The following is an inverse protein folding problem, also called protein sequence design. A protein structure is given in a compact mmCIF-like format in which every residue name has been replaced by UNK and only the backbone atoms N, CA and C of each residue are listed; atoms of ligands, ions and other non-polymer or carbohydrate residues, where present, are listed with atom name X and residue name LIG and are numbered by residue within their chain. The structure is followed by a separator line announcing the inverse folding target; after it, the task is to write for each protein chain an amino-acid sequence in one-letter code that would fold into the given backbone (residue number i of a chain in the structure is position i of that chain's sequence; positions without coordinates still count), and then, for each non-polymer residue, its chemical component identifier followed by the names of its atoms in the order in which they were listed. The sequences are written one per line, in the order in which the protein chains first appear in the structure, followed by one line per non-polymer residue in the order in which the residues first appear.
data_IF_876909727685
#
_entry.id   IF_876909727685
#
_cell.length_a   1.000
_cell.length_b   1.000
_cell.length_c   1.000
_cell.angle_alpha   90.00
_cell.angle_beta   90.00
_cell.angle_gamma   90.00
#
_symmetry.space_group_name_H-M   'P 1'
#
loop_
_entity.id
_entity.type
_entity.pdbx_description
1 polymer ?
#
# COMPACT_ATOMS: atom_id res chain seq x y z
N UNK A 1 -6.02 -60.64 -74.02
CA UNK A 1 -7.00 -58.80 -74.35
C UNK A 1 -7.39 -58.14 -72.59
N UNK A 2 -6.80 -57.51 -72.85
CA UNK A 2 -6.48 -55.92 -72.68
C UNK A 2 -7.94 -55.25 -72.00
N UNK A 3 -8.09 -54.81 -70.97
CA UNK A 3 -8.90 -53.83 -70.42
C UNK A 3 -8.20 -53.25 -69.14
N UNK A 4 -7.55 -52.00 -69.11
CA UNK A 4 -7.18 -50.99 -68.71
C UNK A 4 -8.59 -50.26 -67.80
N UNK A 5 -8.17 -50.94 -66.36
CA UNK A 5 -9.37 -49.43 -65.44
C UNK A 5 -8.73 -48.70 -65.08
N UNK A 6 -8.89 -47.36 -65.50
CA UNK A 6 -7.84 -46.15 -64.63
C UNK A 6 -8.80 -45.87 -63.25
N UNK A 7 -8.62 -46.04 -62.44
CA UNK A 7 -9.02 -45.55 -60.90
C UNK A 7 -8.60 -43.80 -60.98
N UNK A 8 -9.66 -43.10 -60.62
CA UNK A 8 -9.48 -41.33 -60.54
C UNK A 8 -9.67 -41.53 -59.22
N UNK A 9 -8.63 -41.10 -58.32
CA UNK A 9 -8.56 -40.57 -57.17
C UNK A 9 -9.01 -38.88 -56.85
N UNK A 10 -9.94 -39.06 -56.16
CA UNK A 10 -10.56 -37.69 -56.00
C UNK A 10 -9.71 -37.63 -54.63
N UNK A 11 -9.17 -36.16 -54.59
CA UNK A 11 -8.55 -35.77 -53.47
C UNK A 11 -9.48 -35.02 -52.58
N UNK A 12 -9.99 -35.30 -51.67
CA UNK A 12 -10.68 -34.19 -50.70
C UNK A 12 -9.67 -33.35 -49.72
N UNK A 13 -9.85 -32.19 -50.23
CA UNK A 13 -9.17 -31.52 -49.27
C UNK A 13 -9.94 -31.07 -48.33
N UNK A 14 -9.88 -30.95 -47.27
CA UNK A 14 -10.56 -30.60 -46.10
C UNK A 14 -10.45 -29.17 -45.79
N UNK A 15 -10.61 -28.13 -45.75
CA UNK A 15 -10.06 -26.50 -45.48
C UNK A 15 -10.65 -26.67 -44.17
N UNK A 16 -9.89 -26.66 -43.12
CA UNK A 16 -10.05 -26.49 -42.16
C UNK A 16 -10.23 -24.84 -41.47
N UNK A 17 -11.76 -24.36 -41.75
CA UNK A 17 -11.38 -23.02 -40.80
C UNK A 17 -11.02 -22.99 -39.43
N UNK A 18 -9.92 -22.26 -39.21
CA UNK A 18 -9.38 -21.46 -37.70
C UNK A 18 -10.40 -20.72 -37.38
N UNK A 19 -11.29 -20.94 -36.34
CA UNK A 19 -12.09 -19.81 -36.21
C UNK A 19 -11.10 -19.30 -34.81
N UNK A 20 -10.31 -17.80 -35.25
CA UNK A 20 -9.56 -16.91 -34.09
C UNK A 20 -10.88 -16.63 -33.27
N UNK A 21 -11.18 -16.89 -32.17
CA UNK A 21 -11.86 -16.06 -31.18
C UNK A 21 -11.03 -15.53 -31.00
N UNK A 22 -11.30 -13.69 -30.79
CA UNK A 22 -10.80 -12.63 -30.53
C UNK A 22 -11.68 -12.72 -28.91
N UNK A 23 -10.76 -13.34 -28.06
CA UNK A 23 -11.15 -12.58 -26.72
C UNK A 23 -10.55 -11.28 -26.69
N UNK A 24 -11.35 -10.48 -26.60
CA UNK A 24 -11.00 -8.74 -25.88
C UNK A 24 -11.18 -8.86 -24.51
N UNK A 25 -10.12 -8.45 -24.30
CA UNK A 25 -9.58 -8.80 -22.51
C UNK A 25 -9.92 -7.23 -22.55
N UNK A 26 -11.47 -6.90 -21.29
CA UNK A 26 -11.95 -5.59 -20.96
C UNK A 26 -10.56 -5.65 -20.41
N UNK A 27 -9.72 -4.23 -20.75
CA UNK A 27 -9.14 -3.69 -20.12
C UNK A 27 -9.84 -3.11 -19.30
N UNK A 28 -9.92 -3.32 -18.16
CA UNK A 28 -10.90 -2.61 -16.64
C UNK A 28 -9.53 -1.22 -16.51
N UNK A 29 -10.28 -0.40 -16.74
CA UNK A 29 -9.65 1.05 -16.54
C UNK A 29 -10.20 1.34 -15.19
N UNK A 30 -8.81 1.56 -14.45
CA UNK A 30 -8.60 2.26 -13.08
C UNK A 30 -9.81 3.12 -12.93
N UNK A 31 -10.53 2.56 -11.87
CA UNK A 31 -11.60 4.16 -11.19
C UNK A 31 -10.79 5.60 -11.61
N UNK A 32 -11.17 6.44 -11.48
CA UNK A 32 -10.61 7.95 -11.75
C UNK A 32 -11.47 8.62 -10.95
N UNK A 33 -10.92 9.55 -10.23
CA UNK A 33 -12.65 10.89 -9.65
C UNK A 33 -12.61 11.85 -10.98
N UNK A 34 -13.73 12.21 -11.39
CA UNK A 34 -14.32 12.68 -12.39
C UNK A 34 -14.27 14.29 -12.17
N UNK A 35 -14.34 14.12 -11.07
CA UNK A 35 -14.37 16.10 -10.61
C UNK A 35 -13.56 15.76 -9.51
N UNK A 36 -12.43 16.84 -9.17
CA UNK A 36 -11.43 17.63 -8.39
C UNK A 36 -11.39 18.94 -8.52
N UNK A 37 -11.10 19.43 -7.12
CA UNK A 37 -10.72 20.74 -7.03
C UNK A 37 -9.71 20.23 -6.01
N UNK A 38 -8.53 21.54 -6.46
CA UNK A 38 -7.33 21.89 -5.21
C UNK A 38 -7.59 23.48 -5.36
N UNK A 39 -7.28 23.93 -3.73
CA UNK A 39 -7.32 25.68 -3.54
C UNK A 39 -6.07 25.05 -2.59
N UNK A 40 -5.38 26.53 -2.21
CA UNK A 40 -4.58 27.04 -1.03
C UNK A 40 -5.54 26.95 -0.06
N UNK A 41 -4.92 26.30 0.67
CA UNK A 41 -5.07 26.73 2.54
C UNK A 41 -4.65 27.78 2.83
N UNK A 42 -4.80 28.94 3.18
CA UNK A 42 -4.47 29.92 3.79
C UNK A 42 -5.00 30.42 4.83
N UNK A 43 -5.76 29.26 5.77
CA UNK A 43 -6.27 29.60 6.84
C UNK A 43 -5.05 29.89 8.12
N UNK A 44 -4.08 29.51 8.35
CA UNK A 44 -2.55 29.27 9.21
C UNK A 44 -3.07 28.00 10.59
N UNK A 45 -4.28 27.06 9.93
CA UNK A 45 -4.41 25.85 10.87
C UNK A 45 -3.64 24.96 10.67
N UNK A 46 -3.18 24.48 11.80
CA UNK A 46 -1.99 23.54 12.72
C UNK A 46 -2.88 22.42 12.03
N UNK A 47 -4.29 21.61 11.82
CA UNK A 47 -4.81 20.58 11.78
C UNK A 47 -5.17 20.35 10.76
N UNK A 48 -5.11 18.97 10.65
CA UNK A 48 -4.98 18.19 8.81
C UNK A 48 -6.22 17.68 9.46
N UNK A 49 -7.47 17.75 8.61
CA UNK A 49 -8.06 16.64 8.12
C UNK A 49 -8.63 15.33 7.00
N UNK A 50 -8.71 14.45 7.01
CA UNK A 50 -8.83 13.56 5.75
C UNK A 50 -10.02 12.48 6.09
N UNK A 51 -11.18 12.51 4.77
CA UNK A 51 -12.17 12.28 5.24
C UNK A 51 -12.27 11.42 3.96
N UNK A 52 -12.61 9.90 3.75
CA UNK A 52 -12.44 9.30 2.45
C UNK A 52 -13.73 8.73 2.23
N UNK A 53 -14.16 7.99 1.34
CA UNK A 53 -15.36 6.59 0.91
C UNK A 53 -14.77 6.62 -0.42
N UNK A 54 -15.12 5.16 -0.71
CA UNK A 54 -14.83 4.81 -2.19
C UNK A 54 -15.29 5.39 -3.65
N UNK A 55 -16.44 6.55 -3.14
CA UNK A 55 -16.39 7.06 -4.35
C UNK A 55 -16.31 8.69 -4.12
N UNK A 56 -15.31 9.01 -3.10
CA UNK A 56 -15.31 10.26 -2.77
C UNK A 56 -13.94 10.77 -2.00
N UNK A 57 -13.14 11.58 -1.98
CA UNK A 57 -12.00 12.41 -0.91
C UNK A 57 -12.42 13.73 -0.47
N UNK A 58 -11.87 13.97 0.37
CA UNK A 58 -11.70 15.00 1.00
C UNK A 58 -10.51 15.48 2.06
N UNK A 59 -9.65 16.39 1.98
CA UNK A 59 -9.09 16.45 2.73
C UNK A 59 -8.61 18.22 2.68
N UNK A 60 -8.18 18.56 4.12
CA UNK A 60 -8.23 19.91 4.52
C UNK A 60 -6.98 20.41 4.96
N UNK A 61 -6.10 21.28 4.74
CA UNK A 61 -5.16 21.48 5.29
C UNK A 61 -4.11 20.20 4.99
N UNK A 62 -3.75 19.65 3.67
CA UNK A 62 -2.76 18.91 3.20
C UNK A 62 -1.74 19.61 2.88
N UNK A 63 -0.55 18.63 3.03
CA UNK A 63 0.89 18.98 2.70
C UNK A 63 0.95 18.17 1.51
N UNK A 64 1.50 18.26 0.62
CA UNK A 64 1.87 17.80 -0.70
C UNK A 64 2.73 16.20 -0.21
N UNK A 65 3.84 15.91 0.62
CA UNK A 65 4.42 14.79 1.15
C UNK A 65 3.66 14.13 1.61
N UNK A 66 2.19 14.26 2.02
CA UNK A 66 0.96 13.11 3.01
C UNK A 66 0.48 12.96 1.62
N UNK A 67 0.10 13.61 0.57
CA UNK A 67 -0.71 13.27 -0.38
C UNK A 67 0.21 12.06 -1.14
N UNK A 68 1.75 12.27 -1.70
CA UNK A 68 2.85 11.43 -1.89
C UNK A 68 2.44 10.08 -1.25
N UNK A 69 2.35 10.27 0.02
CA UNK A 69 2.40 9.56 0.76
C UNK A 69 1.61 8.30 0.90
N UNK A 70 0.09 9.02 0.86
CA UNK A 70 -0.97 8.16 0.68
C UNK A 70 -0.71 7.83 -0.56
N UNK A 71 -0.80 8.24 -1.92
CA UNK A 71 -0.84 7.79 -3.51
C UNK A 71 0.40 6.72 -3.62
N UNK A 72 1.36 7.14 -3.06
CA UNK A 72 2.44 6.18 -3.07
C UNK A 72 2.93 4.78 -1.87
N UNK A 73 2.02 5.13 -1.23
CA UNK A 73 2.32 4.43 0.31
C UNK A 73 4.17 4.14 0.89
N UNK A 74 4.33 5.08 0.42
CA UNK A 74 5.80 5.64 0.79
C UNK A 74 6.07 6.45 1.90
N UNK A 75 7.07 6.62 3.08
CA UNK A 75 7.43 6.94 3.88
C UNK A 75 7.72 8.46 3.43
N UNK A 76 7.15 9.64 4.56
CA UNK A 76 7.67 11.28 4.02
C UNK A 76 9.53 11.05 3.40
N UNK A 77 10.12 10.41 4.65
CA UNK A 77 11.75 10.75 4.39
C UNK A 77 12.11 9.80 2.93
N UNK A 78 11.41 8.88 2.20
CA UNK A 78 11.94 8.18 1.10
C UNK A 78 11.78 9.01 -0.18
N UNK A 79 10.90 10.23 -0.17
CA UNK A 79 10.16 11.02 -1.29
C UNK A 79 11.41 11.88 -1.41
N UNK A 80 11.60 12.25 -2.70
CA UNK A 80 13.00 12.95 -2.71
C UNK A 80 12.62 13.90 -4.46
N UNK A 81 13.27 15.20 -4.34
CA UNK A 81 12.91 16.03 -5.75
C UNK A 81 12.09 16.87 -5.61
N UNK A 82 11.67 16.90 -4.24
CA UNK A 82 10.56 18.18 -4.15
C UNK A 82 10.69 19.88 -4.28
N UNK A 83 10.31 20.64 -5.25
CA UNK A 83 10.74 21.66 -5.22
C UNK A 83 10.24 22.47 -3.86
N UNK A 84 11.06 23.40 -3.28
CA UNK A 84 10.97 24.18 -2.27
C UNK A 84 9.75 24.57 -1.68
N UNK A 85 8.78 25.18 -2.92
CA UNK A 85 7.30 25.86 -2.18
C UNK A 85 6.42 24.72 -1.40
N UNK A 86 6.79 23.23 -1.49
CA UNK A 86 6.33 22.26 -0.85
C UNK A 86 6.14 22.27 0.52
N UNK A 87 7.44 22.92 1.16
CA UNK A 87 8.09 22.77 2.23
C UNK A 87 6.70 23.48 3.30
N UNK A 88 6.06 24.57 2.69
CA UNK A 88 5.01 25.63 3.33
C UNK A 88 3.81 25.41 2.76
N UNK A 89 3.30 24.83 1.38
CA UNK A 89 2.24 24.90 0.78
C UNK A 89 1.67 23.86 1.31
N UNK A 90 0.24 24.09 1.99
CA UNK A 90 -1.19 23.01 2.27
C UNK A 90 -1.92 23.79 1.07
N UNK A 91 -3.33 22.66 0.98
CA UNK A 91 -4.27 22.39 -0.12
C UNK A 91 -5.52 21.99 0.60
N UNK A 92 -6.77 22.55 0.09
CA UNK A 92 -7.70 22.08 0.08
C UNK A 92 -8.33 21.03 -0.90
N UNK A 93 -9.10 19.64 -0.46
CA UNK A 93 -8.62 18.76 -1.74
C UNK A 93 -9.76 18.22 -1.63
N UNK A 94 -10.64 18.54 -2.73
CA UNK A 94 -12.24 17.89 -2.83
C UNK A 94 -12.25 16.92 -3.88
N UNK A 95 -12.54 15.39 -4.35
CA UNK A 95 -12.56 14.65 -5.46
C UNK A 95 -14.11 13.55 -5.32
N UNK A 96 -14.21 13.60 -6.75
CA UNK A 96 -15.60 12.75 -6.49
C UNK A 96 -15.64 11.71 -7.38
N UNK A 97 -16.21 10.58 -7.70
CA UNK A 97 -16.82 10.15 -8.90
C UNK A 97 -18.27 10.21 -8.76
N UNK A 98 -18.59 10.35 -10.30
CA UNK A 98 -20.04 10.90 -10.31
C UNK A 98 -20.90 9.84 -10.39
N UNK A 99 -20.48 8.28 -10.52
CA UNK A 99 -21.30 7.47 -10.70
C UNK A 99 -20.71 6.50 -9.55
N UNK A 100 -21.44 6.07 -8.65
CA UNK A 100 -20.54 5.92 -7.05
C UNK A 100 -20.87 4.17 -7.17
N UNK A 101 -21.73 3.90 -7.89
CA UNK A 101 -21.80 2.52 -8.31
C UNK A 101 -21.11 1.63 -9.24
N UNK A 102 -20.27 2.57 -9.44
CA UNK A 102 -18.73 1.98 -10.31
C UNK A 102 -17.73 1.69 -9.63
N UNK A 103 -17.81 1.92 -8.08
CA UNK A 103 -16.29 2.24 -7.12
C UNK A 103 -17.23 1.40 -5.97
N UNK A 104 -17.94 0.64 -6.16
CA UNK A 104 -19.08 0.25 -4.29
C UNK A 104 -17.72 -0.30 -4.13
N UNK A 105 -17.29 -1.49 -4.57
CA UNK A 105 -15.78 -1.69 -3.74
C UNK A 105 -14.54 -1.95 -4.46
N UNK A 106 -13.86 -0.68 -4.42
CA UNK A 106 -12.29 -0.48 -4.95
C UNK A 106 -11.65 -1.71 -4.07
N UNK A 107 -10.78 -2.47 -5.16
CA UNK A 107 -9.82 -3.46 -4.96
C UNK A 107 -8.85 -2.46 -4.04
N UNK A 108 -7.87 -3.70 -3.16
CA UNK A 108 -6.43 -2.95 -2.79
C UNK A 108 -5.88 -2.03 -3.78
N UNK A 109 -5.19 -0.83 -3.37
CA UNK A 109 -4.54 -0.04 -4.50
C UNK A 109 -4.91 0.59 -5.29
N UNK A 110 -6.41 0.54 -5.29
CA UNK A 110 -7.31 1.27 -6.54
C UNK A 110 -7.40 2.77 -6.18
N UNK A 111 -7.56 2.95 -4.64
CA UNK A 111 -7.62 4.54 -4.08
C UNK A 111 -6.76 4.83 -3.92
N UNK A 112 -5.00 4.55 -4.39
CA UNK A 112 -3.97 4.91 -4.23
C UNK A 112 -3.59 5.46 -5.71
N UNK A 113 -4.38 4.89 -6.58
CA UNK A 113 -4.14 4.65 -8.59
C UNK A 113 -5.32 5.94 -8.58
N UNK A 114 -6.13 6.28 -7.99
CA UNK A 114 -7.12 6.95 -8.07
C UNK A 114 -6.17 8.66 -7.55
N UNK A 115 -5.57 8.19 -6.50
CA UNK A 115 -4.75 9.74 -6.18
C UNK A 115 -3.74 9.98 -7.00
N UNK A 116 -3.16 8.83 -7.35
CA UNK A 116 -1.65 9.44 -8.26
C UNK A 116 -2.47 10.14 -9.32
N UNK A 117 -3.05 9.05 -10.06
CA UNK A 117 -3.87 10.02 -11.29
C UNK A 117 -4.29 11.49 -10.78
N UNK A 118 -5.03 11.72 -9.75
CA UNK A 118 -5.27 12.72 -9.22
C UNK A 118 -3.84 14.19 -9.22
N UNK A 119 -2.85 13.69 -8.49
CA UNK A 119 -2.29 14.22 -8.60
C UNK A 119 -0.60 14.15 -10.08
N UNK A 120 -1.41 13.76 -11.04
CA UNK A 120 -0.38 13.82 -12.02
C UNK A 120 -1.87 14.66 -13.41
N UNK A 121 -2.90 14.75 -13.08
CA UNK A 121 -3.38 15.94 -13.30
C UNK A 121 -3.65 17.12 -13.08
N UNK A 122 -3.66 17.40 -11.49
CA UNK A 122 -3.93 19.05 -11.04
C UNK A 122 -2.53 19.51 -10.44
N UNK A 123 -1.53 18.60 -10.42
CA UNK A 123 0.30 18.89 -9.97
C UNK A 123 1.00 18.84 -10.84
N UNK A 124 0.63 18.41 -12.30
CA UNK A 124 1.34 17.84 -13.31
C UNK A 124 2.83 17.00 -12.58
N UNK A 125 2.18 16.31 -11.80
CA UNK A 125 3.42 15.04 -11.21
C UNK A 125 4.36 14.11 -11.95
N UNK A 126 5.05 14.00 -12.21
CA UNK A 126 5.94 13.15 -12.68
C UNK A 126 6.93 12.26 -11.90
N UNK A 127 6.86 11.09 -11.10
CA UNK A 127 7.46 10.43 -10.58
C UNK A 127 7.78 9.15 -11.14
N UNK A 128 8.46 8.58 -10.30
CA UNK A 128 9.18 7.05 -10.69
C UNK A 128 9.65 6.82 -9.20
N UNK A 129 9.51 4.76 -9.00
CA UNK A 129 10.19 4.29 -8.01
C UNK A 129 11.67 4.40 -8.22
N UNK A 130 12.72 4.23 -7.47
CA UNK A 130 13.79 4.01 -7.39
C UNK A 130 14.28 3.11 -6.61
N UNK A 131 14.92 2.07 -6.40
CA UNK A 131 15.42 1.08 -5.39
C UNK A 131 16.94 1.69 -5.01
N UNK A 132 16.60 1.96 -3.44
CA UNK A 132 18.19 2.15 -2.89
C UNK A 132 18.57 1.46 -1.58
N UNK A 133 19.87 0.81 -1.97
CA UNK A 133 20.03 0.36 -0.78
C UNK A 133 20.44 1.16 0.66
N UNK A 134 19.79 0.91 1.52
CA UNK A 134 19.25 1.62 2.95
C UNK A 134 19.46 0.71 3.92
N UNK A 135 19.36 1.52 5.02
CA UNK A 135 19.75 0.81 6.29
C UNK A 135 18.24 -0.01 6.92
N UNK A 136 18.14 -1.12 7.03
CA UNK A 136 16.62 -1.70 6.91
C UNK A 136 16.68 -3.11 8.67
N UNK A 137 15.64 -2.97 9.03
CA UNK A 137 15.29 -4.49 10.02
C UNK A 137 15.15 -5.44 9.41
N UNK A 138 15.86 -6.51 9.41
CA UNK A 138 15.64 -7.65 8.81
C UNK A 138 14.43 -8.10 10.23
N UNK A 139 12.76 -8.78 9.60
CA UNK A 139 12.51 -9.27 10.76
C UNK A 139 12.66 -11.52 10.49
N UNK A 140 13.05 -11.68 11.75
CA UNK A 140 13.77 -13.25 11.05
C UNK A 140 13.02 -14.27 12.29
N UNK A 141 12.90 -14.96 12.56
CA UNK A 141 12.51 -16.15 13.87
C UNK A 141 13.76 -16.32 14.49
N UNK A 142 13.45 -16.07 15.86
CA UNK A 142 14.73 -15.75 17.08
C UNK A 142 15.18 -17.19 17.22
N UNK A 143 16.23 -17.37 17.72
CA UNK A 143 16.72 -18.89 18.20
C UNK A 143 15.90 -19.28 19.28
N UNK A 144 14.97 -18.77 19.77
CA UNK A 144 13.66 -19.39 20.91
C UNK A 144 13.01 -20.37 19.74
N UNK A 145 12.67 -19.60 18.44
CA UNK A 145 11.76 -20.41 17.59
C UNK A 145 10.60 -19.26 17.63
N UNK A 146 9.67 -19.46 16.76
CA UNK A 146 7.86 -18.76 16.26
C UNK A 146 7.24 -19.25 17.58
N UNK A 147 6.73 -17.98 18.18
CA UNK A 147 5.34 -18.23 19.16
C UNK A 147 3.95 -18.26 18.30
N UNK A 148 4.06 -17.25 17.17
CA UNK A 148 3.23 -17.33 16.34
C UNK A 148 2.05 -18.58 16.42
N UNK A 149 0.82 -18.29 15.82
CA UNK A 149 -0.26 -18.72 15.96
C UNK A 149 -1.09 -18.64 14.98
N UNK A 150 -1.05 -19.93 13.90
CA UNK A 150 -1.51 -19.59 12.37
C UNK A 150 -2.90 -19.57 12.24
N UNK A 151 -3.55 -18.92 11.44
CA UNK A 151 -4.80 -18.32 11.59
C UNK A 151 -5.88 -19.42 10.59
N UNK A 152 -6.91 -19.82 12.00
CA UNK A 152 -7.50 -20.57 11.31
C UNK A 152 -8.37 -20.49 10.16
N UNK A 153 -8.28 -22.17 9.18
CA UNK A 153 -8.53 -22.33 7.98
C UNK A 153 -9.90 -21.70 7.56
N UNK A 154 -10.74 -21.84 8.64
CA UNK A 154 -12.20 -21.42 8.23
C UNK A 154 -12.67 -20.33 9.26
N UNK A 155 -12.06 -19.33 8.71
CA UNK A 155 -12.69 -17.68 9.61
C UNK A 155 -13.95 -17.55 9.01
N UNK A 156 -14.96 -16.81 9.73
CA UNK A 156 -16.21 -16.17 9.25
C UNK A 156 -15.49 -15.29 8.91
N UNK A 157 -16.16 -15.09 7.43
CA UNK A 157 -15.62 -13.37 7.03
C UNK A 157 -16.03 -12.52 8.22
N UNK A 158 -16.69 -12.42 9.02
CA UNK A 158 -17.38 -11.29 9.35
C UNK A 158 -15.64 -10.65 10.90
N UNK A 159 -14.75 -11.73 10.71
CA UNK A 159 -14.03 -11.53 11.91
C UNK A 159 -12.60 -10.35 11.21
N UNK A 160 -12.86 -10.44 9.92
CA UNK A 160 -12.26 -9.52 9.00
C UNK A 160 -10.43 -9.77 8.65
N UNK A 161 -9.80 -9.89 8.13
CA UNK A 161 -8.57 -9.48 7.77
C UNK A 161 -7.61 -8.21 8.16
N UNK A 162 -6.63 -8.12 8.85
CA UNK A 162 -5.78 -6.69 8.72
C UNK A 162 -4.71 -6.30 10.31
N UNK A 163 -4.69 -5.16 10.36
CA UNK A 163 -3.73 -4.74 11.58
C UNK A 163 -4.46 -3.26 12.54
N UNK A 164 -4.68 -3.85 13.34
CA UNK A 164 -5.24 -2.25 14.25
C UNK A 164 -4.04 -2.20 15.07
N UNK A 165 -4.11 -0.74 15.22
CA UNK A 165 -2.49 -0.58 16.15
C UNK A 165 -3.17 0.75 17.21
N UNK A 166 -3.22 0.83 18.18
CA UNK A 166 -3.94 1.81 19.18
C UNK A 166 -3.42 1.38 20.64
N UNK A 167 -3.24 2.42 21.57
CA UNK A 167 -2.49 2.20 22.78
C UNK A 167 -1.68 1.39 22.82
N UNK A 168 -0.78 1.20 22.48
CA UNK A 168 0.87 0.44 22.92
C UNK A 168 0.43 -0.82 22.48
N UNK A 169 -0.48 -1.40 21.58
CA UNK A 169 -0.84 -2.76 21.08
C UNK A 169 -1.11 -2.40 19.60
N UNK A 170 -0.30 -3.92 19.22
CA UNK A 170 -0.93 -3.93 17.35
C UNK A 170 -1.70 -5.70 17.89
N UNK A 171 -2.80 -5.73 17.24
CA UNK A 171 -3.32 -6.43 17.35
C UNK A 171 -3.40 -7.05 15.55
N UNK A 172 -3.42 -8.43 15.37
CA UNK A 172 -3.33 -8.69 13.99
C UNK A 172 -4.06 -9.73 13.60
N UNK A 173 -5.40 -10.34 12.62
CA UNK A 173 -5.64 -11.10 12.12
C UNK A 173 -5.57 -11.90 11.09
N UNK A 174 -5.37 -12.58 10.90
CA UNK A 174 -5.54 -13.23 9.56
C UNK A 174 -4.34 -12.59 7.89
N UNK A 175 -3.00 -12.06 9.09
CA UNK A 175 -1.85 -11.76 8.24
C UNK A 175 -1.05 -12.82 7.85
N UNK A 176 -0.45 -12.14 6.48
CA UNK A 176 0.99 -12.52 5.96
C UNK A 176 2.12 -11.90 7.11
N UNK A 177 3.31 -12.61 7.17
CA UNK A 177 4.29 -11.45 8.24
C UNK A 177 4.82 -10.84 6.82
N UNK A 178 4.62 -10.40 5.74
CA UNK A 178 5.51 -9.20 4.99
C UNK A 178 4.35 -8.13 5.25
N UNK A 179 2.80 -8.51 6.06
CA UNK A 179 2.16 -7.13 6.19
C UNK A 179 2.56 -6.71 7.21
N UNK A 180 2.73 -7.79 8.55
CA UNK A 180 3.38 -7.36 9.68
C UNK A 180 4.33 -6.57 9.76
N UNK A 181 5.61 -7.06 8.98
CA UNK A 181 6.72 -6.20 8.66
C UNK A 181 6.58 -4.91 8.38
N UNK A 182 5.53 -4.76 7.22
CA UNK A 182 4.72 -3.49 6.67
C UNK A 182 4.39 -2.43 7.74
N UNK A 183 3.82 -3.18 8.81
CA UNK A 183 3.26 -2.61 9.71
C UNK A 183 4.16 -2.24 11.05
N UNK A 184 5.11 -2.92 11.24
CA UNK A 184 6.46 -2.86 12.05
C UNK A 184 7.31 -1.47 11.44
N UNK A 185 7.32 -1.38 10.03
CA UNK A 185 8.32 -0.42 9.82
C UNK A 185 7.51 0.70 10.37
N UNK A 186 6.18 1.63 10.52
CA UNK A 186 6.04 2.39 10.54
C UNK A 186 5.84 3.16 12.23
N UNK A 187 6.33 1.53 12.92
CA UNK A 187 6.53 1.70 14.76
C UNK A 187 8.00 1.73 14.77
N UNK A 188 8.54 1.68 13.94
CA UNK A 188 10.03 1.48 14.26
C UNK A 188 10.95 2.17 13.25
N UNK A 189 10.12 3.43 12.14
CA UNK A 189 10.69 4.44 11.67
C UNK A 189 11.93 3.53 11.13
N UNK A 190 12.01 2.79 10.14
CA UNK A 190 12.85 1.99 9.63
C UNK A 190 12.19 0.76 8.74
N UNK A 191 12.61 0.80 7.47
CA UNK A 191 11.97 0.00 6.89
C UNK A 191 12.04 -1.21 7.43
N UNK A 192 11.15 -2.36 7.15
CA UNK A 192 11.43 -3.66 7.99
C UNK A 192 10.84 -4.71 6.87
N UNK A 193 12.29 -5.95 6.94
CA UNK A 193 11.67 -6.67 5.71
C UNK A 193 11.57 -8.02 6.64
N UNK A 194 10.48 -8.55 5.82
CA UNK A 194 10.06 -9.82 6.01
C UNK A 194 11.24 -11.21 5.53
N UNK A 195 12.11 -11.50 6.66
CA UNK A 195 12.91 -12.85 6.53
C UNK A 195 12.83 -13.45 7.25
N UNK A 196 11.43 -14.04 7.68
CA UNK A 196 11.14 -14.86 8.66
C UNK A 196 10.54 -16.61 7.95
N UNK A 197 10.67 -16.56 6.57
CA UNK A 197 10.33 -17.65 5.94
C UNK A 197 9.31 -18.31 5.88
N UNK A 198 8.59 -17.44 7.09
CA UNK A 198 7.23 -18.17 7.90
C UNK A 198 5.67 -18.10 6.50
N UNK A 199 5.13 -19.25 6.24
CA UNK A 199 4.17 -19.20 5.23
C UNK A 199 2.97 -19.23 5.63
N UNK A 200 1.85 -18.59 5.08
CA UNK A 200 0.66 -18.48 5.53
C UNK A 200 0.36 -17.51 5.90
N UNK A 201 -0.59 -17.33 6.84
CA UNK A 201 -1.43 -16.32 7.51
C UNK A 201 -1.61 -16.56 9.09
N UNK A 202 -0.99 -15.67 10.16
CA UNK A 202 -1.01 -15.39 11.68
C UNK A 202 -2.16 -14.60 12.28
N UNK A 203 -2.60 -14.83 13.34
CA UNK A 203 -3.14 -14.02 14.12
C UNK A 203 -2.12 -13.98 15.51
N UNK A 204 -1.98 -12.55 15.84
CA UNK A 204 -0.74 -12.18 16.63
C UNK A 204 -1.36 -10.63 17.39
N UNK A 205 -0.82 -10.55 18.49
CA UNK A 205 -0.65 -9.55 19.41
C UNK A 205 0.27 -9.08 19.95
N UNK A 206 0.82 -7.60 20.09
CA UNK A 206 2.20 -6.86 20.38
C UNK A 206 1.68 -5.98 20.80
N UNK A 207 2.19 -6.02 22.46
CA UNK A 207 2.02 -5.09 23.14
C UNK A 207 3.53 -4.23 23.78
N UNK A 208 3.73 -3.53 23.49
CA UNK A 208 5.09 -2.38 23.80
C UNK A 208 4.52 -1.00 24.10
N UNK A 209 5.94 -0.51 24.71
CA UNK A 209 6.24 1.02 25.31
C UNK A 209 6.26 1.59 23.59
N UNK A 210 5.64 2.69 23.47
CA UNK A 210 6.00 3.44 22.32
C UNK A 210 6.94 4.38 22.79
N UNK A 211 7.82 4.71 22.38
CA UNK A 211 9.14 5.81 22.35
C UNK A 211 8.72 6.80 22.07
N UNK A 212 7.93 7.72 22.77
CA UNK A 212 7.48 9.10 22.97
C UNK A 212 8.47 9.96 23.10
N UNK A 213 8.69 10.74 22.22
CA UNK A 213 9.71 11.72 22.56
C UNK A 213 9.61 13.41 22.70
N UNK A 214 8.09 12.81 23.59
CA UNK A 214 7.72 13.92 24.47
C UNK A 214 7.85 13.70 25.69
N UNK A 215 9.04 14.43 26.14
CA UNK A 215 9.06 14.54 27.43
C UNK A 215 8.11 14.92 29.01
N UNK A 216 6.75 14.24 28.58
CA UNK A 216 5.77 14.87 29.70
C UNK A 216 5.35 13.63 30.27
N UNK A 217 5.53 13.71 31.48
CA UNK A 217 5.45 12.57 32.39
C UNK A 217 3.85 12.00 32.35
N UNK A 218 3.66 11.22 31.70
CA UNK A 218 1.35 10.80 31.29
C UNK A 218 2.04 9.72 32.65
N UNK A 219 0.98 9.90 33.54
CA UNK A 219 1.03 9.01 34.80
C UNK A 219 0.44 7.89 34.54
N UNK A 220 0.63 6.81 34.68
CA UNK A 220 -0.36 5.61 34.68
C UNK A 220 0.27 4.79 33.34
N UNK A 221 0.54 3.56 33.90
CA UNK A 221 0.77 2.26 32.93
C UNK A 221 1.85 1.77 31.37
N UNK A 222 2.33 2.94 31.26
CA UNK A 222 3.01 2.54 30.25
C UNK A 222 4.64 2.18 30.50
N UNK A 223 5.23 2.25 31.87
CA UNK A 223 6.10 1.55 32.22
C UNK A 223 6.92 0.60 32.86
N UNK A 224 6.28 -0.17 32.95
CA UNK A 224 6.07 -1.79 32.74
C UNK A 224 6.14 -2.31 31.32
N UNK A 225 5.81 -1.83 30.33
CA UNK A 225 6.08 -2.27 28.85
C UNK A 225 7.27 -2.35 28.53
N UNK A 226 7.92 -3.72 27.43
CA UNK A 226 8.82 -3.83 27.00
C UNK A 226 9.03 -2.63 25.56
N UNK A 227 10.09 -2.54 25.25
CA UNK A 227 10.41 -1.81 24.13
C UNK A 227 9.58 -2.84 22.78
N UNK A 228 9.38 -1.76 21.33
CA UNK A 228 8.93 -3.01 20.67
C UNK A 228 10.13 -3.76 19.84
N UNK A 229 11.37 -3.94 19.93
CA UNK A 229 12.36 -4.50 19.99
C UNK A 229 12.44 -5.86 20.63
N UNK A 230 12.35 -5.71 21.92
CA UNK A 230 12.15 -6.70 23.25
C UNK A 230 10.80 -7.10 23.25
N UNK A 231 9.63 -6.50 22.55
CA UNK A 231 8.39 -7.36 22.37
C UNK A 231 8.32 -8.29 21.51
N UNK A 232 8.94 -7.89 20.24
CA UNK A 232 8.49 -9.01 19.34
C UNK A 232 9.92 -9.91 19.85
N UNK A 233 10.83 -9.88 20.41
CA UNK A 233 11.00 -11.50 20.55
C UNK A 233 10.95 -11.78 21.70
N UNK A 234 10.13 -11.36 22.53
CA UNK A 234 9.42 -12.24 23.87
C UNK A 234 8.13 -12.43 23.79
N UNK A 235 7.50 -11.93 23.31
CA UNK A 235 6.06 -12.27 22.98
C UNK A 235 5.98 -12.60 21.36
N UNK A 236 6.53 -12.94 20.21
CA UNK A 236 6.16 -13.54 19.31
C UNK A 236 7.56 -14.34 18.79
N UNK A 237 8.36 -14.59 19.28
CA UNK A 237 9.89 -15.24 19.45
C UNK A 237 10.76 -14.56 17.86
N UNK A 238 9.88 -13.74 16.97
CA UNK A 238 11.12 -13.48 15.95
C UNK A 238 11.93 -12.37 16.42
N UNK A 239 12.46 -11.69 15.66
CA UNK A 239 13.28 -10.21 15.92
C UNK A 239 13.94 -9.89 15.12
N UNK A 240 14.08 -8.41 15.23
CA UNK A 240 14.71 -7.33 14.33
C UNK A 240 16.19 -6.75 14.23
N UNK A 241 16.37 -7.78 13.14
CA UNK A 241 17.92 -7.20 12.92
C UNK A 241 18.72 -6.20 12.26
N UNK A 242 19.49 -5.33 12.69
CA UNK A 242 19.86 -4.54 11.82
C UNK A 242 20.76 -4.67 10.27
N UNK A 243 20.37 -4.22 9.20
CA UNK A 243 20.76 -4.68 8.36
C UNK A 243 21.34 -3.66 7.23
N UNK A 244 21.28 -3.33 5.65
CA UNK A 244 21.51 -2.77 4.64
C UNK A 244 20.35 -3.91 3.52
N UNK A 245 19.38 -2.95 3.14
CA UNK A 245 18.48 -3.91 1.77
C UNK A 245 18.26 -2.83 0.62
N UNK A 246 17.60 -3.01 -0.15
CA UNK A 246 16.62 -2.67 -0.83
C UNK A 246 15.24 -2.01 -0.41
N UNK A 247 15.10 -0.62 -0.57
CA UNK A 247 14.22 0.06 -0.03
C UNK A 247 13.83 1.31 -1.48
N UNK A 248 12.28 1.05 -2.02
CA UNK A 248 11.82 1.65 -3.01
C UNK A 248 11.75 3.12 -2.23
N UNK A 249 12.30 3.51 -3.41
CA UNK A 249 12.27 5.56 -3.18
C UNK A 249 11.69 6.29 -3.90
N UNK A 250 10.90 7.32 -3.99
CA UNK A 250 9.79 7.59 -4.68
C UNK A 250 11.06 9.17 -5.39
N UNK A 251 10.61 9.24 -6.43
CA UNK A 251 11.83 10.19 -7.10
C UNK A 251 10.70 11.06 -7.80
N UNK A 252 10.60 12.45 -7.68
CA UNK A 252 10.19 13.71 -8.54
C UNK A 252 10.32 14.43 -9.28
N UNK A 253 10.26 13.61 -10.26
CA UNK A 253 10.77 14.44 -11.86
C UNK A 253 10.29 15.79 -12.19
N UNK A 254 9.12 15.99 -12.18
CA UNK A 254 8.36 16.99 -12.36
C UNK A 254 7.21 17.33 -11.35
N UNK A 255 7.05 18.43 -10.88
CA UNK A 255 5.97 19.06 -10.00
C UNK A 255 5.75 20.36 -10.12
N UNK A 256 4.19 21.01 -10.66
CA UNK A 256 3.61 22.20 -10.63
C UNK A 256 2.76 22.69 -9.40
N UNK A 257 2.58 24.07 -9.38
CA UNK A 257 1.53 24.30 -8.31
C UNK A 257 0.23 24.10 -9.03
N UNK A 258 -0.65 23.95 -8.45
CA UNK A 258 -1.91 23.52 -8.85
C UNK A 258 -2.70 24.92 -9.42
N UNK A 259 -3.29 25.27 -11.00
CA UNK A 259 -4.24 26.34 -11.12
C UNK A 259 -5.37 26.54 -10.09
N UNK A 260 -5.54 27.59 -9.42
CA UNK A 260 -6.90 27.56 -8.83
C UNK A 260 -8.02 27.34 -9.52
N UNK A 261 -8.80 26.59 -8.94
CA UNK A 261 -10.21 26.49 -9.39
C UNK A 261 -11.91 27.28 -9.41
#
# INVERSE_FOLDING_TARGET
MSGTNTGLWLRKTAVACVLITATIANAQTDPIFDISSVKWNKSGSHSTHISSTDAFYRANNVNLKMLLQNAYNIRPELISGLPSWTDDAHFDIEAKVLDPTTVEHLAPGQRAAMMRQLLEDRFHLKAHIEQKTLPVFDLVVAKSGSKLTPSPPDLPKSRGTGINSHNNELDAHDIAMSAFADALTHQVDCTVIDKTNLTGKFDLTLKFAHEDNSAAPHGDSSDDLPSIFTAVEEQLGLKLLPDKGPVDTLIVDQLEQPSEN
#
